data_IF_773858369205
#
_entry.id   IF_773858369205
#
_cell.length_a   1.000
_cell.length_b   1.000
_cell.length_c   1.000
_cell.angle_alpha   90.00
_cell.angle_beta   90.00
_cell.angle_gamma   90.00
#
_symmetry.space_group_name_H-M   'P 1'
#
loop_
_entity.id
_entity.type
_entity.pdbx_description
1 polymer ?
#
# COMPACT_ATOMS: atom_id res chain seq x y z
N UNK A 1 -17.73 6.27 8.98
CA UNK A 1 -16.88 6.01 8.62
C UNK A 1 -16.95 4.21 8.27
N UNK A 2 -17.13 3.80 7.25
CA UNK A 2 -17.05 2.36 6.77
C UNK A 2 -15.89 1.83 6.96
N UNK A 3 -15.84 0.22 7.56
CA UNK A 3 -14.77 -0.18 7.40
C UNK A 3 -13.76 -0.45 6.27
N UNK A 4 -14.94 -0.40 4.60
CA UNK A 4 -13.94 0.07 3.69
C UNK A 4 -13.29 1.00 3.33
N UNK A 5 -14.19 2.96 4.26
CA UNK A 5 -13.38 3.63 4.13
C UNK A 5 -12.08 3.30 4.84
N UNK A 6 -12.04 2.69 6.19
CA UNK A 6 -11.17 3.15 7.42
C UNK A 6 -9.63 2.32 6.36
N UNK A 7 -9.74 1.33 5.82
CA UNK A 7 -8.93 0.76 5.10
C UNK A 7 -8.43 0.89 4.11
N UNK A 8 -9.59 2.00 3.37
CA UNK A 8 -8.71 2.67 2.18
C UNK A 8 -8.17 3.60 2.19
N UNK A 9 -8.25 4.51 4.21
CA UNK A 9 -7.57 5.19 4.75
C UNK A 9 -6.23 5.58 5.24
N UNK A 10 -6.30 3.84 5.29
CA UNK A 10 -4.83 2.91 5.70
C UNK A 10 -4.45 3.08 4.98
N UNK A 11 -4.41 2.34 3.96
CA UNK A 11 -3.33 1.86 2.50
C UNK A 11 -3.03 3.26 2.10
N UNK A 12 -3.53 4.11 2.34
CA UNK A 12 -3.09 5.75 1.21
C UNK A 12 -2.30 6.29 2.19
N UNK A 13 -2.33 6.50 3.87
CA UNK A 13 -1.42 6.83 4.38
C UNK A 13 0.04 5.93 4.63
N UNK A 14 -0.37 4.44 4.38
CA UNK A 14 0.94 3.44 4.67
C UNK A 14 1.33 3.71 3.28
N UNK A 15 1.27 3.35 1.84
CA UNK A 15 1.43 4.15 1.00
C UNK A 15 2.46 5.63 0.68
N UNK A 16 1.63 6.48 1.30
CA UNK A 16 2.36 7.92 1.26
C UNK A 16 3.59 8.01 1.91
N UNK A 17 3.30 7.08 3.25
CA UNK A 17 5.06 7.05 4.27
C UNK A 17 6.15 5.81 3.68
N UNK A 18 5.70 5.10 2.35
CA UNK A 18 6.79 4.30 1.63
C UNK A 18 7.33 4.91 0.88
N UNK A 19 6.41 5.50 0.01
CA UNK A 19 6.76 6.57 -0.88
C UNK A 19 7.84 7.44 -0.29
N UNK A 20 7.91 8.10 0.85
CA UNK A 20 8.23 9.28 1.45
C UNK A 20 9.62 8.65 1.73
N UNK A 21 9.75 7.25 2.00
CA UNK A 21 11.00 6.64 2.61
C UNK A 21 11.59 6.20 1.39
N UNK A 22 11.10 5.66 0.32
CA UNK A 22 11.73 5.38 -0.89
C UNK A 22 12.65 6.80 -1.42
N UNK A 23 11.98 7.82 -1.25
CA UNK A 23 12.48 9.07 -1.84
C UNK A 23 13.53 9.31 -0.90
N UNK A 24 13.60 9.12 0.66
CA UNK A 24 15.00 9.15 0.74
C UNK A 24 15.91 8.56 1.16
N UNK A 25 15.49 7.43 1.26
CA UNK A 25 16.64 6.14 0.42
C UNK A 25 17.87 6.33 -0.50
N UNK A 26 17.09 7.14 -1.85
CA UNK A 26 17.70 7.67 -3.06
C UNK A 26 18.52 8.82 -2.63
N UNK A 27 18.32 9.52 -1.75
CA UNK A 27 19.13 10.77 -0.96
C UNK A 27 19.77 10.78 0.01
N UNK A 28 19.89 9.42 0.85
CA UNK A 28 20.72 9.64 1.94
C UNK A 28 22.12 8.64 1.81
N UNK A 29 23.07 9.10 3.09
CA UNK A 29 24.23 8.73 2.44
C UNK A 29 24.59 7.36 4.16
N UNK A 30 25.03 6.42 3.82
CA UNK A 30 24.84 5.22 4.14
C UNK A 30 24.21 4.87 6.05
N UNK A 31 24.43 5.96 6.92
CA UNK A 31 23.71 5.70 8.17
C UNK A 31 23.23 5.01 8.50
N UNK A 32 21.80 5.86 8.09
CA UNK A 32 20.37 5.98 7.98
C UNK A 32 20.03 5.24 7.30
N UNK A 33 20.02 4.55 6.04
CA UNK A 33 19.76 3.40 4.58
C UNK A 33 19.45 2.21 5.22
N UNK A 34 19.80 1.74 5.90
CA UNK A 34 19.50 0.16 6.24
C UNK A 34 18.33 0.45 7.32
N UNK A 35 18.00 1.26 7.96
CA UNK A 35 17.33 1.15 8.75
C UNK A 35 15.72 1.79 8.09
N UNK A 36 15.82 2.54 7.22
CA UNK A 36 14.50 3.48 6.14
C UNK A 36 14.55 1.99 5.15
N UNK A 37 15.32 1.29 4.57
CA UNK A 37 15.11 0.16 4.01
C UNK A 37 14.27 -1.12 5.26
N UNK A 38 14.89 -1.09 5.86
CA UNK A 38 14.05 -2.41 6.79
C UNK A 38 12.53 -1.86 7.05
N UNK A 39 12.50 -0.52 7.49
CA UNK A 39 11.01 0.29 7.63
C UNK A 39 10.07 0.54 6.40
N UNK A 40 10.58 0.15 5.32
CA UNK A 40 10.25 0.08 3.73
C UNK A 40 9.81 -1.23 3.82
N UNK A 41 10.30 -2.60 4.25
CA UNK A 41 9.96 -3.84 4.11
C UNK A 41 8.96 -3.92 4.95
N UNK A 42 9.11 -3.70 5.98
CA UNK A 42 7.90 -3.56 7.02
C UNK A 42 6.53 -3.45 6.46
N UNK A 43 6.42 -1.95 5.73
CA UNK A 43 5.64 -1.60 5.35
C UNK A 43 5.15 -2.52 4.09
N UNK A 44 5.80 -2.44 2.97
CA UNK A 44 5.49 -3.77 1.87
C UNK A 44 4.36 -4.83 2.90
N UNK A 45 5.19 -5.42 3.82
CA UNK A 45 4.13 -6.17 4.19
C UNK A 45 2.89 -6.14 4.88
N UNK A 46 2.80 -5.07 5.60
CA UNK A 46 1.68 -4.26 6.09
C UNK A 46 0.16 -3.89 5.28
N UNK A 47 1.32 -3.50 3.66
CA UNK A 47 0.92 -3.16 2.69
C UNK A 47 -0.32 -4.84 1.89
N UNK A 48 0.86 -5.45 1.91
CA UNK A 48 0.08 -6.99 1.25
C UNK A 48 -1.09 -7.31 2.02
N UNK A 49 -1.02 -7.62 3.53
CA UNK A 49 -2.30 -7.74 4.22
C UNK A 49 -3.54 -6.88 4.28
N UNK A 50 -3.07 -5.41 4.23
CA UNK A 50 -3.86 -4.49 4.22
C UNK A 50 -5.24 -4.92 2.80
N UNK A 51 -4.34 -4.79 1.90
CA UNK A 51 -4.43 -5.65 0.33
C UNK A 51 -5.79 -6.61 0.82
N UNK A 52 -5.35 -7.73 1.25
CA UNK A 52 -5.47 -9.06 1.50
C UNK A 52 -6.87 -8.79 2.22
N UNK A 53 -7.37 -7.96 3.45
CA UNK A 53 -8.23 -7.55 4.02
C UNK A 53 -9.06 -7.26 3.35
N UNK A 54 -9.03 -5.70 2.51
CA UNK A 54 -9.63 -5.40 1.34
C UNK A 54 -10.34 -6.16 0.48
N UNK A 55 -9.58 -6.95 -0.33
CA UNK A 55 -10.24 -8.27 -1.37
C UNK A 55 -11.27 -8.69 -0.37
N UNK A 56 -11.26 -9.24 0.82
CA UNK A 56 -12.49 -9.89 1.61
C UNK A 56 -13.68 -9.47 1.60
N UNK A 57 -13.38 -8.24 1.79
CA UNK A 57 -14.89 -6.82 1.96
C UNK A 57 -15.56 -7.02 0.42
N UNK A 58 -14.96 -7.22 -0.68
CA UNK A 58 -15.72 -7.02 -1.87
C UNK A 58 -16.80 -7.81 -1.99
N UNK A 59 -16.91 -9.10 -1.41
CA UNK A 59 -18.20 -9.45 -1.84
C UNK A 59 -19.39 -9.45 -0.96
N UNK A 60 -19.21 -8.23 0.22
CA UNK A 60 -20.12 -7.93 1.04
C UNK A 60 -20.44 -6.66 0.56
N UNK A 61 -20.32 -6.24 -0.71
CA UNK A 61 -20.86 -4.82 -1.62
C UNK A 61 -22.07 -5.39 -2.26
N UNK A 62 -23.26 -5.15 -1.83
CA UNK A 62 -24.46 -5.69 -2.49
C UNK A 62 -24.93 -5.17 -3.85
N UNK A 63 -24.24 -3.84 -3.89
CA UNK A 63 -24.41 -2.66 -5.47
C UNK A 63 -23.05 -3.25 -5.98
N UNK A 64 -23.86 -3.82 -7.39
CA UNK A 64 -22.87 -4.09 -8.26
C UNK A 64 -21.99 -2.93 -8.63
N UNK A 65 -22.54 -1.68 -9.14
CA UNK A 65 -21.80 -0.75 -9.43
C UNK A 65 -20.90 -0.46 -8.57
N UNK A 66 -21.19 -0.35 -7.21
CA UNK A 66 -19.99 0.40 -6.36
C UNK A 66 -19.17 -1.18 -6.01
N UNK A 67 -19.72 -2.14 -6.04
CA UNK A 67 -18.67 -3.17 -6.34
C UNK A 67 -17.69 -3.10 -7.32
N UNK A 68 -18.07 -2.85 -8.69
CA UNK A 68 -17.12 -2.86 -9.84
C UNK A 68 -16.11 -1.35 -9.62
N UNK A 69 -16.64 -0.49 -8.34
CA UNK A 69 -15.80 0.66 -8.61
C UNK A 69 -14.46 0.28 -7.62
N UNK A 70 -15.40 -0.44 -6.33
CA UNK A 70 -14.15 -1.03 -5.88
C UNK A 70 -13.12 -1.83 -6.14
N UNK A 71 -13.41 -2.88 -6.84
CA UNK A 71 -12.26 -3.83 -7.44
C UNK A 71 -11.94 -2.50 -8.75
N UNK A 72 -12.24 -2.16 -9.18
CA UNK A 72 -11.30 -1.07 -9.83
C UNK A 72 -10.02 -0.11 -8.62
N UNK A 73 -10.76 0.51 -7.84
CA UNK A 73 -9.51 0.74 -6.93
C UNK A 73 -8.67 0.07 -6.43
N UNK A 74 -9.21 -1.24 -6.08
CA UNK A 74 -8.27 -2.76 -6.07
C UNK A 74 -7.29 -2.70 -6.86
N UNK A 75 -7.44 -2.78 -7.94
CA UNK A 75 -6.61 -2.97 -8.77
C UNK A 75 -5.68 -2.11 -9.77
N UNK A 76 -6.22 -1.18 -9.06
CA UNK A 76 -5.32 0.33 -8.95
C UNK A 76 -4.23 -0.08 -7.69
N UNK A 77 -4.55 -0.23 -6.34
CA UNK A 77 -3.70 -0.08 -5.65
C UNK A 77 -2.59 -1.38 -5.21
N UNK A 78 -3.29 -2.51 -5.81
CA UNK A 78 -2.26 -3.53 -6.25
C UNK A 78 -1.02 -3.11 -7.31
N UNK A 79 -1.33 -2.74 -8.48
CA UNK A 79 -0.67 -2.14 -9.55
C UNK A 79 0.39 -1.12 -8.71
N UNK A 80 -0.08 -0.21 -7.62
CA UNK A 80 0.57 0.82 -7.34
C UNK A 80 1.94 0.14 -6.01
N UNK A 81 1.54 -0.89 -5.08
CA UNK A 81 1.96 -1.73 -4.45
C UNK A 81 3.45 -2.46 -5.17
N UNK A 82 2.48 -3.01 -6.08
CA UNK A 82 3.94 -4.03 -6.87
C UNK A 82 5.37 -2.89 -7.95
N UNK A 83 4.64 -1.09 -7.97
CA UNK A 83 5.49 -0.43 -8.28
C UNK A 83 6.68 0.01 -6.91
N UNK A 84 5.71 0.61 -5.51
CA UNK A 84 6.88 0.46 -4.69
C UNK A 84 7.87 -0.62 -4.13
N UNK A 85 7.02 -1.64 -4.22
CA UNK A 85 7.76 -2.68 -3.83
C UNK A 85 8.93 -3.14 -4.78
N UNK A 86 8.79 -2.91 -6.09
CA UNK A 86 10.04 -2.59 -7.47
C UNK A 86 11.04 -1.55 -6.87
N UNK A 87 10.16 -1.01 -6.64
CA UNK A 87 11.31 0.61 -6.35
C UNK A 87 12.27 0.00 -5.10
N UNK A 88 11.42 -0.48 -4.02
CA UNK A 88 12.49 -0.58 -2.87
C UNK A 88 13.46 -1.58 -3.22
N UNK A 89 12.77 -2.68 -4.17
CA UNK A 89 14.29 -4.05 -4.12
C UNK A 89 15.15 -3.42 -4.98
N UNK A 90 15.14 -2.84 -5.75
CA UNK A 90 15.77 -2.15 -6.73
C UNK A 90 16.60 -0.71 -6.43
N UNK A 91 16.55 -0.24 -5.12
CA UNK A 91 17.58 0.32 -4.45
C UNK A 91 18.86 -0.26 -4.05
#
# INVERSE_FOLDING_TARGET
>A
MSLIEQLVHQYSTLTASLTANIARIQRSNEGDLKRIINEGKCQIADIDELLEQMELLAPDIEDENDRRKYQNTMNSFKTDAKLLKAELVFL
#
